data_IF_280091000184
#
_entry.id   IF_280091000184
#
_cell.length_a   1.000
_cell.length_b   1.000
_cell.length_c   1.000
_cell.angle_alpha   90.00
_cell.angle_beta   90.00
_cell.angle_gamma   90.00
#
_symmetry.space_group_name_H-M   'P 1'
#
loop_
_entity.id
_entity.type
_entity.pdbx_description
1 polymer ?
#
# COMPACT_ATOMS: atom_id res chain seq x y z
N UNK A 1 -3.62 -19.55 -11.87
CA UNK A 1 -2.44 -18.62 -12.45
C UNK A 1 -2.80 -16.89 -11.96
N UNK A 2 -4.29 -16.85 -11.23
CA UNK A 2 -4.73 -15.40 -11.01
C UNK A 2 -4.00 -14.86 -9.69
N UNK A 3 -4.04 -15.73 -8.54
CA UNK A 3 -3.75 -15.17 -7.11
C UNK A 3 -2.74 -13.75 -7.64
N UNK A 4 -1.79 -14.08 -7.98
CA UNK A 4 -0.41 -13.32 -7.71
C UNK A 4 -0.74 -12.14 -8.39
N UNK A 5 -1.77 -11.64 -9.73
CA UNK A 5 -1.92 -10.53 -10.07
C UNK A 5 -2.68 -9.90 -9.24
N UNK A 6 -3.56 -10.89 -8.22
CA UNK A 6 -4.58 -9.66 -8.19
C UNK A 6 -3.75 -8.66 -6.75
N UNK A 7 -3.00 -9.71 -6.01
CA UNK A 7 -2.41 -8.97 -4.87
C UNK A 7 -1.50 -7.70 -5.16
N UNK A 8 -0.84 -7.70 -6.85
CA UNK A 8 -0.18 -6.92 -6.85
C UNK A 8 -0.83 -5.52 -7.54
N UNK A 9 -2.19 -5.83 -8.16
CA UNK A 9 -3.22 -4.75 -8.30
C UNK A 9 -3.42 -4.22 -7.30
N UNK A 10 -4.04 -4.81 -6.49
CA UNK A 10 -3.93 -4.25 -5.52
C UNK A 10 -3.31 -3.53 -4.37
N UNK A 11 -1.84 -3.58 -4.26
CA UNK A 11 -1.33 -2.74 -3.64
C UNK A 11 -1.31 -1.32 -4.54
N UNK A 12 -0.87 -1.52 -5.69
CA UNK A 12 -0.93 -0.18 -6.71
C UNK A 12 -1.81 0.59 -7.00
N UNK A 13 -3.55 0.10 -6.89
CA UNK A 13 -4.76 0.99 -6.68
C UNK A 13 -4.58 1.57 -5.51
N UNK A 14 -3.92 0.66 -3.86
CA UNK A 14 -3.58 1.67 -2.54
C UNK A 14 -2.78 2.82 -3.10
N UNK A 15 -1.88 2.48 -4.11
CA UNK A 15 -0.74 3.41 -3.61
C UNK A 15 -1.25 4.71 -4.54
N UNK A 16 -1.61 4.48 -5.81
CA UNK A 16 -2.29 5.93 -6.48
C UNK A 16 -3.59 6.48 -5.56
N UNK A 17 -4.30 5.63 -4.48
CA UNK A 17 -4.86 6.36 -3.67
C UNK A 17 -4.33 7.45 -2.61
N UNK A 18 -3.05 6.58 -2.62
CA UNK A 18 -2.11 7.24 -1.21
C UNK A 18 -1.73 9.14 -2.01
N UNK A 19 -1.64 8.93 -3.41
CA UNK A 19 -1.00 9.43 -4.51
C UNK A 19 -2.18 10.91 -4.40
N UNK A 20 -3.31 10.60 -5.01
CA UNK A 20 -4.46 11.16 -4.99
C UNK A 20 -4.56 11.83 -3.64
N UNK A 21 -4.51 11.15 -2.60
CA UNK A 21 -5.17 11.96 -1.19
C UNK A 21 -4.02 12.80 -0.62
N UNK A 22 -2.57 12.65 -1.19
CA UNK A 22 -1.57 13.75 -0.83
C UNK A 22 -1.92 15.01 -2.14
N UNK A 23 -2.27 14.94 -2.80
CA UNK A 23 -2.97 16.07 -3.79
C UNK A 23 -4.18 16.77 -3.45
N UNK A 24 -4.72 16.12 -2.93
CA UNK A 24 -6.05 16.37 -2.19
C UNK A 24 -5.89 17.40 -1.28
N UNK A 25 -4.78 16.86 -0.63
CA UNK A 25 -4.53 17.49 0.99
C UNK A 25 -3.57 18.98 0.52
N UNK A 26 -3.35 18.98 -0.36
CA UNK A 26 -2.37 20.07 -0.96
C UNK A 26 -3.46 21.58 -1.28
N UNK A 27 -4.78 21.32 -1.59
CA UNK A 27 -5.62 22.24 -1.81
C UNK A 27 -6.18 23.36 -0.80
N UNK A 28 -5.82 24.15 -1.22
CA UNK A 28 -6.70 25.64 -0.38
C UNK A 28 -7.48 25.58 0.22
N UNK A 29 -8.78 25.26 -0.33
CA UNK A 29 -10.64 25.21 -0.22
C UNK A 29 -10.54 23.87 0.60
N UNK A 30 -9.53 23.20 1.22
CA UNK A 30 -10.03 21.83 2.05
C UNK A 30 -10.32 22.30 3.15
N UNK A 31 -11.58 21.85 3.75
CA UNK A 31 -12.11 22.06 4.48
C UNK A 31 -11.56 21.00 5.50
N UNK A 32 -11.25 21.60 6.83
CA UNK A 32 -10.46 20.72 8.14
C UNK A 32 -11.29 19.70 8.24
N UNK A 33 -12.51 19.40 8.01
CA UNK A 33 -13.26 18.14 8.21
C UNK A 33 -13.08 16.81 7.60
N UNK A 34 -12.52 17.61 5.87
CA UNK A 34 -12.30 16.80 5.13
C UNK A 34 -10.57 16.49 5.14
N UNK A 35 -10.03 17.04 5.56
CA UNK A 35 -8.80 17.07 5.96
C UNK A 35 -8.02 15.85 6.43
N UNK A 36 -9.11 15.76 7.70
CA UNK A 36 -8.61 15.00 8.99
C UNK A 36 -9.26 13.62 8.44
N UNK A 37 -10.06 13.69 7.34
CA UNK A 37 -10.97 12.29 6.58
C UNK A 37 -9.64 11.50 5.94
N UNK A 38 -9.13 12.38 4.87
CA UNK A 38 -7.94 12.21 3.90
C UNK A 38 -7.10 11.50 4.54
N UNK A 39 -7.12 12.47 5.45
CA UNK A 39 -5.36 11.70 6.44
C UNK A 39 -5.61 10.07 7.13
N UNK A 40 -6.69 10.59 7.95
CA UNK A 40 -7.09 8.88 8.08
C UNK A 40 -7.00 7.66 7.36
N UNK A 41 -7.69 7.73 5.61
CA UNK A 41 -7.75 7.29 4.84
C UNK A 41 -6.03 6.62 4.39
N UNK A 42 -5.47 7.61 3.89
CA UNK A 42 -3.83 8.27 3.77
C UNK A 42 -2.97 6.94 4.88
N UNK A 43 -3.24 7.43 6.11
CA UNK A 43 -3.05 6.62 7.08
C UNK A 43 -3.45 5.28 7.15
N UNK A 44 -4.45 4.66 6.90
CA UNK A 44 -5.04 3.20 6.56
C UNK A 44 -4.48 2.37 5.70
N UNK A 45 -4.66 3.21 4.61
CA UNK A 45 -3.55 2.47 3.27
C UNK A 45 -2.24 2.69 3.12
N UNK A 46 -1.31 3.57 3.83
CA UNK A 46 -0.25 3.26 3.82
C UNK A 46 0.30 2.48 5.32
N UNK A 47 -0.79 1.53 6.01
CA UNK A 47 -0.16 0.64 7.01
C UNK A 47 -0.71 -0.91 5.94
N UNK A 48 -1.42 -0.85 5.15
CA UNK A 48 -1.95 -1.94 4.29
C UNK A 48 -1.09 -2.24 3.22
N UNK A 49 -0.45 -1.56 2.49
CA UNK A 49 0.71 -1.33 1.64
C UNK A 49 2.11 -1.75 2.31
N UNK A 50 2.07 -1.16 3.83
CA UNK A 50 3.48 -1.53 4.46
C UNK A 50 3.51 -3.47 4.53
N UNK A 51 2.17 -3.99 5.25
CA UNK A 51 1.70 -4.93 5.47
C UNK A 51 2.14 -6.45 3.84
N UNK A 52 1.32 -5.22 3.18
CA UNK A 52 1.56 -6.11 1.75
C UNK A 52 3.03 -6.13 1.28
N UNK A 53 4.01 -5.61 1.33
CA UNK A 53 4.73 -5.66 1.25
C UNK A 53 5.91 -6.66 2.37
N UNK A 54 5.85 -6.48 3.75
CA UNK A 54 6.41 -7.75 4.78
C UNK A 54 6.27 -9.05 4.02
N UNK A 55 4.92 -9.13 3.87
CA UNK A 55 4.53 -10.62 3.44
C UNK A 55 5.32 -11.14 2.20
N UNK A 56 5.81 -9.89 0.88
CA UNK A 56 6.55 -10.19 0.21
C UNK A 56 7.75 -10.50 0.12
N UNK A 57 8.15 -9.72 1.49
CA UNK A 57 9.74 -10.15 1.93
C UNK A 57 10.11 -11.01 2.51
N UNK A 58 8.82 -11.90 3.38
CA UNK A 58 8.80 -12.81 4.03
C UNK A 58 9.08 -14.33 2.87
N UNK A 59 8.32 -14.08 1.84
CA UNK A 59 8.20 -15.41 0.69
C UNK A 59 9.53 -14.75 0.11
N UNK A 60 9.66 -13.98 -0.13
CA UNK A 60 11.08 -13.84 -0.71
C UNK A 60 12.41 -14.46 0.28
N UNK A 61 12.10 -14.37 1.47
CA UNK A 61 13.56 -14.57 2.21
C UNK A 61 13.28 -16.15 2.31
N UNK A 62 12.02 -16.98 2.58
CA UNK A 62 11.52 -18.39 2.55
C UNK A 62 12.14 -19.33 1.23
N UNK A 63 11.72 -18.19 0.23
CA UNK A 63 12.33 -18.48 -1.35
C UNK A 63 14.10 -18.89 -1.02
N UNK A 64 14.74 -18.15 -0.99
CA UNK A 64 16.01 -17.87 -0.76
C UNK A 64 16.36 -18.94 -0.05
N UNK A 65 15.72 -19.04 0.97
CA UNK A 65 16.20 -20.41 2.25
C UNK A 65 16.31 -21.92 1.65
N UNK A 66 15.13 -21.77 1.00
CA UNK A 66 14.84 -23.09 -0.11
C UNK A 66 15.85 -23.36 -1.14
N UNK A 67 16.46 -22.14 -1.91
CA UNK A 67 17.55 -22.36 -2.82
C UNK A 67 19.05 -22.70 -1.96
N UNK A 68 19.21 -21.75 -1.46
CA UNK A 68 20.43 -22.33 -0.81
C UNK A 68 20.79 -23.56 0.08
N UNK A 69 19.78 -24.37 0.41
CA UNK A 69 19.73 -25.35 1.09
C UNK A 69 20.14 -27.23 0.40
N UNK A 70 20.33 -26.43 -1.25
CA UNK A 70 20.37 -27.25 -2.13
C UNK A 70 22.28 -27.51 -2.70
#
# INVERSE_FOLDING_TARGET
MEKVNSDITAFKIKLERIEEISELLEDQDLDLEQAIKLYEEGMILSQECLKSLQAAEVKITELKNSFNTL
#
